data_IF_114672763346
#
_entry.id   IF_114672763346
#
_cell.length_a   1.000
_cell.length_b   1.000
_cell.length_c   1.000
_cell.angle_alpha   90.00
_cell.angle_beta   90.00
_cell.angle_gamma   90.00
#
_symmetry.space_group_name_H-M   'P 1'
#
loop_
_entity.id
_entity.type
_entity.pdbx_description
1 polymer ?
#
# COMPACT_ATOMS: atom_id res chain seq x y z
N UNK A 1 26.89 -2.66 5.66
CA UNK A 1 25.22 -2.48 5.01
C UNK A 1 24.18 -2.85 5.70
N UNK A 2 23.64 -2.69 6.79
CA UNK A 2 22.83 -3.36 7.65
C UNK A 2 21.38 -3.80 6.26
N UNK A 3 20.56 -5.02 6.90
CA UNK A 3 19.84 -4.99 6.32
C UNK A 3 18.39 -4.67 5.93
N UNK A 4 17.72 -4.29 5.02
CA UNK A 4 16.73 -3.85 4.50
C UNK A 4 15.49 -4.41 5.49
N UNK A 5 15.24 -4.43 6.98
CA UNK A 5 14.78 -4.79 7.70
C UNK A 5 13.59 -3.74 8.11
N UNK A 6 12.82 -3.43 7.45
CA UNK A 6 11.50 -2.43 7.81
C UNK A 6 10.38 -2.34 6.71
N UNK A 7 10.15 -3.59 6.13
CA UNK A 7 8.74 -4.23 5.71
C UNK A 7 8.03 -4.55 6.44
N UNK A 8 7.40 -4.31 7.62
CA UNK A 8 6.27 -4.53 8.28
C UNK A 8 5.44 -3.95 8.75
N UNK A 9 4.25 -3.47 7.53
CA UNK A 9 3.20 -2.68 7.53
C UNK A 9 2.61 -4.03 7.03
N UNK A 10 2.07 -4.94 7.98
CA UNK A 10 0.93 -6.01 7.80
C UNK A 10 0.01 -5.57 8.25
N UNK A 11 -0.42 -4.49 8.63
CA UNK A 11 -1.38 -3.89 8.59
C UNK A 11 -1.86 -3.46 7.59
N UNK A 12 -3.52 -4.02 7.37
CA UNK A 12 -4.29 -3.48 6.46
C UNK A 12 -4.39 -1.99 5.99
N UNK A 13 -3.77 -1.42 5.07
CA UNK A 13 -4.07 0.12 4.92
C UNK A 13 -5.70 0.61 5.14
N UNK A 14 -5.54 1.20 6.36
CA UNK A 14 -6.93 1.69 6.48
C UNK A 14 -7.79 2.09 5.68
N UNK A 15 -7.68 2.21 4.43
CA UNK A 15 -8.25 2.49 2.85
C UNK A 15 -9.11 0.86 2.83
N UNK A 16 -8.50 -0.83 3.19
CA UNK A 16 -8.95 -1.39 2.60
C UNK A 16 -9.90 -1.86 3.43
N UNK A 17 -10.68 -1.53 4.49
CA UNK A 17 -12.16 -1.73 5.38
C UNK A 17 -13.18 -0.84 4.56
N UNK A 18 -12.00 0.87 4.09
CA UNK A 18 -13.28 1.28 3.24
C UNK A 18 -13.76 0.82 2.11
N UNK A 19 -12.68 0.84 1.17
CA UNK A 19 -12.48 -0.25 -0.06
C UNK A 19 -13.58 -1.41 0.06
N UNK A 20 -14.19 -2.32 0.72
CA UNK A 20 -14.62 -3.56 1.14
C UNK A 20 -15.58 -2.70 1.09
N UNK A 21 -16.16 -1.73 2.44
CA UNK A 21 -17.48 -1.39 2.80
C UNK A 21 -18.07 -0.92 1.36
N UNK A 22 -17.41 -0.05 0.47
CA UNK A 22 -18.03 0.56 -0.75
C UNK A 22 -18.59 -0.39 -1.48
N UNK A 23 -17.72 -1.83 -1.66
CA UNK A 23 -17.84 -2.75 -2.61
C UNK A 23 -19.06 -3.79 -2.15
N UNK A 24 -18.97 -3.54 -0.68
CA UNK A 24 -20.29 -4.26 -0.48
C UNK A 24 -21.61 -3.63 -0.36
N UNK A 25 -21.45 -2.40 0.06
CA UNK A 25 -22.47 -1.25 0.12
C UNK A 25 -23.12 -0.90 -1.69
N UNK A 26 -22.29 -0.95 -2.46
CA UNK A 26 -23.00 -0.99 -4.03
C UNK A 26 -23.24 -2.58 -4.12
N UNK A 27 -22.84 -3.79 -3.50
CA UNK A 27 -23.40 -4.87 -4.05
C UNK A 27 -24.90 -5.11 -3.26
N UNK A 28 -24.93 -4.88 -1.80
CA UNK A 28 -26.24 -4.97 -1.09
C UNK A 28 -27.02 -4.31 -1.50
N UNK A 29 -26.17 -2.74 -2.64
CA UNK A 29 -27.71 -1.76 -3.27
C UNK A 29 -28.36 -2.10 -4.46
N UNK A 30 -27.51 -2.70 -5.24
CA UNK A 30 -27.91 -3.41 -6.79
C UNK A 30 -29.05 -4.68 -6.89
N UNK A 31 -28.17 -5.53 -5.63
CA UNK A 31 -29.08 -6.72 -5.55
C UNK A 31 -30.54 -6.81 -4.78
N UNK A 32 -30.21 -6.00 -3.40
CA UNK A 32 -30.88 -5.76 -2.50
C UNK A 32 -32.31 -5.19 -3.37
N UNK A 33 -32.74 -4.29 -4.13
CA UNK A 33 -33.27 -3.47 -5.14
C UNK A 33 -34.28 -4.09 -5.71
N UNK A 34 -33.19 -5.30 -6.84
CA UNK A 34 -33.58 -6.12 -7.81
C UNK A 34 -34.51 -7.81 -7.04
N UNK A 35 -33.92 -8.10 -6.08
CA UNK A 35 -34.13 -8.81 -4.99
C UNK A 35 -36.04 -7.81 -4.44
N UNK A 36 -36.40 -7.30 -4.24
CA UNK A 36 -37.03 -6.81 -3.51
C UNK A 36 -38.55 -6.36 -4.46
N UNK A 37 -37.81 -6.13 -5.53
CA UNK A 37 -38.67 -6.08 -6.52
C UNK A 37 -39.10 -7.13 -7.46
N UNK A 38 -37.90 -8.26 -7.43
CA UNK A 38 -38.56 -9.57 -7.59
C UNK A 38 -39.50 -9.98 -6.66
N UNK A 39 -39.59 -9.63 -4.94
CA UNK A 39 -40.18 -10.21 -4.52
C UNK A 39 -41.84 -9.76 -4.30
N UNK A 40 -41.74 -8.37 -4.66
CA UNK A 40 -42.93 -7.31 -5.13
C UNK A 40 -43.88 -8.26 -6.07
N UNK A 41 -42.99 -8.39 -7.22
CA UNK A 41 -43.95 -8.98 -8.77
C UNK A 41 -44.55 -9.98 -8.28
N UNK A 42 -43.26 -10.85 -7.42
CA UNK A 42 -44.11 -12.71 -7.43
C UNK A 42 -45.15 -12.65 -6.45
N UNK A 43 -45.05 -11.27 -4.83
CA UNK A 43 -46.29 -11.58 -4.04
C UNK A 43 -47.61 -11.04 -5.82
N UNK A 44 -47.38 -10.20 -5.96
CA UNK A 44 -48.45 -10.15 -6.91
C UNK A 44 -49.31 -11.06 -8.03
N UNK A 45 -48.46 -11.95 -8.82
CA UNK A 45 -48.35 -12.97 -9.57
C UNK A 45 -48.86 -14.19 -9.32
N UNK A 46 -48.57 -14.91 -7.92
CA UNK A 46 -48.55 -15.88 -7.67
C UNK A 46 -49.41 -16.47 -6.68
N UNK A 47 -50.76 -16.77 -6.78
CA UNK A 47 -51.40 -17.30 -5.55
C UNK A 47 -50.39 -18.55 -4.17
N UNK A 48 -49.81 -19.34 -5.57
CA UNK A 48 -48.87 -19.97 -4.49
C UNK A 48 -48.01 -19.67 -3.54
N UNK A 49 -47.22 -18.64 -3.74
CA UNK A 49 -46.40 -17.35 -2.76
C UNK A 49 -47.02 -16.75 -1.92
N UNK A 50 -48.52 -17.36 -1.26
CA UNK A 50 -49.69 -16.90 -0.61
C UNK A 50 -49.27 -17.69 0.93
N UNK A 51 -49.20 -19.22 0.60
CA UNK A 51 -48.79 -20.04 2.04
C UNK A 51 -47.52 -20.52 2.13
N UNK A 52 -46.50 -19.80 1.63
CA UNK A 52 -45.01 -20.25 1.75
C UNK A 52 -44.79 -19.41 3.11
N UNK A 53 -43.78 -19.78 3.96
CA UNK A 53 -43.65 -19.09 5.12
C UNK A 53 -42.69 -17.51 4.42
N UNK A 54 -43.58 -16.59 5.57
CA UNK A 54 -42.30 -14.97 5.25
C UNK A 54 -41.16 -15.20 5.56
N UNK A 55 -40.86 -16.09 6.70
CA UNK A 55 -39.71 -16.18 6.86
C UNK A 55 -38.67 -16.89 6.07
N UNK A 56 -38.96 -17.69 4.87
CA UNK A 56 -38.26 -18.45 4.22
C UNK A 56 -37.73 -17.29 2.85
N UNK A 57 -39.01 -16.41 3.06
CA UNK A 57 -39.04 -15.54 1.93
C UNK A 57 -37.88 -14.15 1.97
N UNK A 58 -37.66 -13.86 3.34
CA UNK A 58 -36.98 -12.99 4.24
C UNK A 58 -35.69 -13.82 4.11
N UNK A 59 -35.52 -15.23 4.63
CA UNK A 59 -33.74 -15.95 4.67
C UNK A 59 -33.56 -15.75 2.96
N UNK A 60 -34.64 -16.09 2.22
CA UNK A 60 -33.94 -15.91 0.66
C UNK A 60 -33.27 -14.86 0.30
N UNK A 61 -34.13 -13.75 0.73
CA UNK A 61 -33.69 -12.28 0.20
C UNK A 61 -32.69 -11.83 1.27
N UNK A 62 -32.12 -11.59 2.05
CA UNK A 62 -31.28 -11.38 2.85
C UNK A 62 -29.87 -12.83 2.54
N UNK A 63 -30.10 -13.77 2.42
CA UNK A 63 -29.27 -14.57 1.56
C UNK A 63 -28.57 -14.02 0.13
N UNK A 64 -29.52 -13.50 -0.45
CA UNK A 64 -29.34 -12.90 -1.69
C UNK A 64 -28.39 -11.26 -1.86
N UNK A 65 -29.17 -11.15 -0.94
CA UNK A 65 -28.41 -9.50 -0.26
C UNK A 65 -26.66 -9.73 -0.15
N UNK A 66 -26.63 -10.42 1.03
CA UNK A 66 -25.30 -10.90 1.53
C UNK A 66 -24.17 -11.05 0.65
N UNK A 67 -24.75 -12.24 -0.23
CA UNK A 67 -24.05 -12.77 -1.58
C UNK A 67 -23.77 -11.79 -2.55
N UNK A 68 -24.52 -10.76 -2.80
CA UNK A 68 -24.39 -9.79 -3.81
C UNK A 68 -23.15 -8.64 -3.54
N UNK A 69 -23.43 -8.70 -1.77
CA UNK A 69 -22.69 -7.45 -1.22
C UNK A 69 -21.27 -8.28 -1.33
N UNK A 70 -20.88 -9.82 -0.18
CA UNK A 70 -19.90 -10.44 -0.44
C UNK A 70 -18.95 -10.27 -1.90
N UNK A 71 -20.00 -10.68 -2.89
CA UNK A 71 -18.98 -11.15 -4.29
C UNK A 71 -18.36 -9.66 -4.56
N UNK A 72 -18.87 -8.27 -4.78
CA UNK A 72 -18.90 -7.32 -5.11
C UNK A 72 -17.23 -6.97 -4.40
N UNK A 73 -17.66 -6.76 -3.11
CA UNK A 73 -16.72 -6.49 -1.81
C UNK A 73 -15.47 -7.21 -2.40
N UNK A 74 -15.43 -8.29 -2.45
CA UNK A 74 -13.84 -9.67 -3.17
C UNK A 74 -13.47 -8.82 -4.30
N UNK A 75 -14.06 -8.73 -4.81
CA UNK A 75 -13.65 -7.63 -6.48
C UNK A 75 -13.16 -7.21 -6.51
N UNK A 76 -13.65 -5.59 -5.41
CA UNK A 76 -13.04 -4.48 -5.39
C UNK A 76 -11.70 -4.46 -4.16
N UNK A 77 -11.62 -5.45 -3.21
CA UNK A 77 -10.23 -6.22 -2.42
C UNK A 77 -9.60 -6.41 -3.48
N UNK A 78 -9.57 -7.50 -4.18
CA UNK A 78 -9.03 -7.90 -4.98
C UNK A 78 -8.21 -6.95 -6.20
N UNK A 79 -9.16 -6.50 -6.44
CA UNK A 79 -8.61 -5.07 -7.97
C UNK A 79 -7.56 -4.32 -6.79
N UNK A 80 -8.17 -3.60 -5.49
CA UNK A 80 -7.03 -3.06 -5.24
C UNK A 80 -5.70 -3.68 -5.06
N UNK A 81 -5.91 -5.14 -4.64
CA UNK A 81 -4.67 -5.74 -4.48
C UNK A 81 -3.50 -5.89 -5.32
N UNK A 82 -4.10 -6.16 -6.90
CA UNK A 82 -3.29 -5.79 -7.74
C UNK A 82 -2.59 -4.47 -8.34
N UNK A 83 -3.57 -3.47 -8.11
CA UNK A 83 -3.05 -2.46 -7.97
C UNK A 83 -1.33 -2.20 -7.38
N UNK A 84 -1.63 -2.72 -5.56
CA UNK A 84 -0.56 -2.43 -4.68
C UNK A 84 0.48 -3.24 -5.53
N UNK A 85 0.19 -4.65 -5.89
CA UNK A 85 0.96 -5.90 -6.19
C UNK A 85 1.92 -4.77 -7.83
N UNK A 86 0.86 -4.09 -8.50
CA UNK A 86 1.95 -3.11 -10.13
C UNK A 86 2.44 -1.86 -9.19
N UNK A 87 2.23 -1.41 -8.08
CA UNK A 87 2.78 -0.15 -7.91
C UNK A 87 4.12 -0.53 -6.99
N UNK A 88 4.01 -1.47 -6.16
CA UNK A 88 5.36 -1.90 -5.76
C UNK A 88 6.53 -2.60 -6.97
N UNK A 89 5.59 -3.48 -8.13
CA UNK A 89 7.17 -3.66 -8.85
C UNK A 89 7.35 -2.35 -9.68
N UNK A 90 6.83 -1.05 -9.78
CA UNK A 90 7.11 -0.03 -10.19
C UNK A 90 8.47 0.96 -9.32
N UNK A 91 8.10 0.78 -7.84
CA UNK A 91 8.65 1.25 -6.87
C UNK A 91 9.73 0.49 -6.56
N UNK A 92 10.43 -0.85 -6.94
CA UNK A 92 11.13 -1.74 -7.03
C UNK A 92 12.19 -1.23 -8.18
N UNK A 93 11.83 -0.57 -9.31
CA UNK A 93 12.82 0.18 -10.69
C UNK A 93 13.02 1.37 -9.82
N UNK A 94 12.27 1.85 -9.26
CA UNK A 94 12.77 3.50 -8.49
C UNK A 94 13.98 3.03 -8.16
N UNK A 95 13.99 2.14 -6.91
CA UNK A 95 14.79 2.28 -5.62
C UNK A 95 16.02 1.18 -6.60
N UNK A 96 16.19 0.82 -7.91
CA UNK A 96 17.18 0.59 -8.53
C UNK A 96 18.50 1.29 -9.11
N UNK A 97 16.90 2.39 -9.48
CA UNK A 97 17.64 3.64 -10.37
C UNK A 97 18.40 4.90 -9.50
N UNK A 98 18.00 4.92 -7.95
CA UNK A 98 17.89 5.31 -7.31
C UNK A 98 19.36 5.12 -6.42
N UNK A 99 19.46 3.89 -6.31
CA UNK A 99 20.51 3.08 -6.28
C UNK A 99 22.28 3.73 -6.70
N UNK A 100 21.97 3.35 -7.97
CA UNK A 100 23.03 3.52 -8.88
C UNK A 100 23.59 5.12 -8.77
N UNK A 101 22.56 6.22 -8.89
CA UNK A 101 22.74 7.46 -8.40
C UNK A 101 23.67 7.82 -7.32
N UNK A 102 23.42 7.16 -6.31
CA UNK A 102 24.17 7.20 -4.74
C UNK A 102 25.31 6.99 -4.77
N UNK A 103 25.53 5.55 -5.41
CA UNK A 103 26.38 4.74 -5.71
C UNK A 103 27.25 5.86 -6.20
N UNK A 104 27.38 6.51 -7.38
CA UNK A 104 28.17 7.07 -7.92
C UNK A 104 28.29 8.46 -7.58
N UNK A 105 27.36 9.06 -6.55
CA UNK A 105 27.74 10.54 -5.93
C UNK A 105 28.71 9.88 -4.27
N UNK A 106 28.52 8.64 -3.94
CA UNK A 106 29.78 7.87 -3.00
C UNK A 106 31.26 7.67 -3.58
N UNK A 107 31.27 7.18 -5.19
CA UNK A 107 32.75 7.32 -5.60
C UNK A 107 32.90 8.88 -5.92
N UNK A 108 32.26 9.94 -6.30
CA UNK A 108 32.98 10.76 -6.59
C UNK A 108 33.24 11.29 -5.37
N UNK A 109 32.41 11.34 -4.33
CA UNK A 109 33.08 11.91 -2.82
C UNK A 109 34.30 11.48 -2.34
N UNK A 110 34.39 9.77 -2.70
CA UNK A 110 36.11 9.51 -2.48
C UNK A 110 37.09 9.82 -3.44
N UNK A 111 37.13 10.22 -4.99
CA UNK A 111 37.77 10.96 -5.39
C UNK A 111 38.53 12.11 -5.13
N UNK A 112 37.32 13.07 -4.89
CA UNK A 112 37.60 14.11 -3.80
C UNK A 112 38.07 14.11 -2.91
N UNK A 113 37.96 13.38 -1.76
CA UNK A 113 38.69 13.38 -0.62
C UNK A 113 40.14 12.64 -0.85
N UNK A 114 40.76 11.68 -2.10
CA UNK A 114 41.53 11.12 -2.20
C UNK A 114 42.75 11.89 -2.81
N UNK A 115 41.99 13.29 -3.47
CA UNK A 115 42.65 14.74 -3.89
C UNK A 115 43.00 15.50 -3.28
N UNK A 116 42.32 15.51 -2.12
CA UNK A 116 42.65 16.58 -0.81
C UNK A 116 43.99 16.08 -0.35
N UNK A 117 43.98 14.27 0.38
CA UNK A 117 44.39 13.69 0.88
C UNK A 117 46.34 13.98 -0.13
N UNK A 118 46.19 13.53 -1.07
CA UNK A 118 47.47 13.68 -2.35
C UNK A 118 47.64 15.23 -1.96
N UNK A 119 46.95 16.31 -2.25
CA UNK A 119 47.83 17.61 -2.57
C UNK A 119 47.75 18.37 -0.68
N UNK A 120 47.80 17.41 0.31
CA UNK A 120 47.59 17.66 1.82
C UNK A 120 48.95 17.68 2.30
N UNK A 121 50.25 17.11 1.37
CA UNK A 121 52.05 17.61 1.82
C UNK A 121 52.12 18.33 1.22
N UNK A 122 51.93 19.15 0.48
CA UNK A 122 52.35 20.50 -0.15
C UNK A 122 52.52 21.69 0.28
N UNK A 123 51.50 21.85 1.37
CA UNK A 123 51.25 23.50 2.17
C UNK A 123 51.53 23.38 3.67
N UNK A 124 51.88 22.51 3.85
CA UNK A 124 52.67 22.06 5.37
C UNK A 124 53.92 21.93 5.50
N UNK A 125 54.84 22.53 5.31
CA UNK A 125 56.22 23.25 6.02
C UNK A 125 55.75 23.41 7.46
N UNK A 126 55.95 23.44 8.02
CA UNK A 126 56.27 23.47 9.48
C UNK A 126 57.22 24.80 9.82
N UNK A 127 56.97 25.98 9.51
CA UNK A 127 57.91 27.33 9.63
C UNK A 127 57.15 28.42 10.84
N UNK A 128 58.51 28.28 11.89
CA UNK A 128 58.04 29.40 12.63
C UNK A 128 57.44 29.19 13.88
N UNK A 129 57.84 29.45 14.88
CA UNK A 129 57.32 29.08 16.54
C UNK A 129 58.19 28.69 17.42
N UNK A 130 59.31 29.70 17.69
CA UNK A 130 60.30 30.12 18.85
C UNK A 130 58.80 30.02 20.03
N UNK A 131 58.60 29.49 21.22
CA UNK A 131 58.23 29.83 22.31
C UNK A 131 59.34 29.04 23.30
N UNK A 132 60.05 30.65 24.05
CA UNK A 132 61.04 30.28 24.92
C UNK A 132 59.99 30.19 26.25
N UNK A 133 60.75 29.12 27.05
CA UNK A 133 60.40 29.53 28.40
C UNK A 133 61.36 27.97 28.86
N UNK A 134 62.14 27.85 29.46
CA UNK A 134 63.12 28.72 30.39
C UNK A 134 62.79 28.28 31.82
N UNK A 135 63.08 26.94 32.30
CA UNK A 135 63.30 27.22 33.83
C UNK A 135 63.76 28.02 34.71
N UNK A 136 62.52 27.77 35.61
CA UNK A 136 62.71 27.79 37.27
C UNK A 136 61.28 28.25 38.05
#
# INVERSE_FOLDING_TARGET
MPPPSTIRDIAPPEALSSIASQGFASGVLRFGTISFLAHLLLNARHPVYRNLTIQFKVFIQISSMTLGGCIFAEKRVSEFNDSVRRRNRALERSRQAWGEEQEIRAMAQRRRDSELTVAAPASASPSGGTESANEN
#
